data_IF_924520082864
#
_entry.id   IF_924520082864
#
_cell.length_a   1.000
_cell.length_b   1.000
_cell.length_c   1.000
_cell.angle_alpha   90.00
_cell.angle_beta   90.00
_cell.angle_gamma   90.00
#
_symmetry.space_group_name_H-M   'P 1'
#
loop_
_entity.id
_entity.type
_entity.pdbx_description
1 polymer ?
#
# COMPACT_ATOMS: atom_id res chain seq x y z
N UNK A 1 8.54 -10.30 18.04
CA UNK A 1 8.78 -9.74 17.31
C UNK A 1 8.43 -8.40 16.99
N UNK A 2 9.27 -7.43 17.22
CA UNK A 2 9.59 -6.01 16.82
C UNK A 2 8.20 -5.37 16.20
N UNK A 3 7.67 -4.25 16.80
CA UNK A 3 6.68 -3.66 16.05
C UNK A 3 7.30 -2.33 15.02
N UNK A 4 7.05 -3.11 13.96
CA UNK A 4 7.33 -2.07 12.80
C UNK A 4 6.65 -0.69 12.27
N UNK A 5 5.37 -1.05 12.75
CA UNK A 5 4.53 0.08 12.46
C UNK A 5 3.50 0.36 14.26
N UNK A 6 3.80 1.48 14.39
CA UNK A 6 2.53 1.87 15.80
C UNK A 6 2.24 2.71 15.24
N UNK A 7 0.87 2.79 15.24
CA UNK A 7 -0.04 4.04 15.46
C UNK A 7 -0.32 4.09 17.37
N UNK A 8 -0.41 4.88 17.42
CA UNK A 8 -0.95 5.56 19.25
C UNK A 8 -1.90 6.58 18.95
N UNK A 9 -3.17 6.25 19.89
CA UNK A 9 -3.99 7.38 19.42
C UNK A 9 -4.20 8.64 18.68
N UNK A 10 -4.09 8.19 17.29
CA UNK A 10 -3.87 8.51 16.11
C UNK A 10 -5.35 9.29 16.02
N UNK A 11 -5.51 10.85 15.51
CA UNK A 11 -6.59 11.29 15.66
C UNK A 11 -5.92 12.39 14.04
N UNK A 12 -7.50 12.17 13.43
CA UNK A 12 -7.38 13.08 12.12
C UNK A 12 -8.88 13.90 11.90
N UNK A 13 -8.46 14.89 11.87
CA UNK A 13 -9.85 16.29 11.78
C UNK A 13 -9.59 16.78 10.80
N UNK A 14 -10.37 16.96 9.47
CA UNK A 14 -10.12 17.59 8.25
C UNK A 14 -10.96 19.08 8.65
N UNK A 15 -10.47 20.24 8.23
CA UNK A 15 -11.07 22.05 8.77
C UNK A 15 -11.59 21.96 7.40
N UNK A 16 -12.86 22.43 6.89
CA UNK A 16 -13.27 22.77 5.78
C UNK A 16 -14.71 24.01 5.93
N UNK A 17 -13.73 25.54 5.96
CA UNK A 17 -14.66 26.30 6.58
C UNK A 17 -14.91 26.42 8.02
N UNK A 18 -16.46 26.20 8.34
CA UNK A 18 -16.94 26.15 9.60
C UNK A 18 -17.01 24.36 10.01
N UNK A 19 -17.09 23.49 8.75
CA UNK A 19 -17.24 22.13 9.29
C UNK A 19 -15.53 21.50 9.20
N UNK A 20 -15.88 21.04 10.87
CA UNK A 20 -14.61 19.80 11.13
C UNK A 20 -14.96 18.45 10.83
N UNK A 21 -14.33 17.48 10.03
CA UNK A 21 -14.83 16.36 10.08
C UNK A 21 -13.75 15.25 10.51
N UNK A 22 -13.81 14.40 11.75
CA UNK A 22 -13.57 13.92 12.19
C UNK A 22 -13.17 12.17 11.54
N UNK A 23 -11.94 12.25 11.01
CA UNK A 23 -11.42 11.05 9.59
C UNK A 23 -11.00 9.97 10.43
N UNK A 24 -10.28 10.52 11.75
CA UNK A 24 -9.72 9.43 12.50
C UNK A 24 -10.27 10.01 14.10
N UNK A 25 -10.16 8.99 14.69
CA UNK A 25 -10.89 9.02 16.26
C UNK A 25 -10.18 8.25 16.90
N UNK A 26 -8.80 8.35 17.55
CA UNK A 26 -8.20 8.00 18.52
C UNK A 26 -7.50 6.29 18.10
N UNK A 27 -7.62 6.14 16.77
CA UNK A 27 -6.59 5.06 16.76
C UNK A 27 -5.50 4.39 16.69
N UNK A 28 -5.81 3.50 17.28
CA UNK A 28 -4.24 2.29 17.72
C UNK A 28 -4.32 1.19 17.50
N UNK A 29 -2.77 0.55 16.58
CA UNK A 29 -2.91 -0.67 16.28
C UNK A 29 -0.98 -0.88 16.04
N UNK A 30 -0.81 -1.41 16.45
CA UNK A 30 0.58 -2.09 15.57
C UNK A 30 0.74 -3.11 14.59
N UNK A 31 1.67 -3.24 13.96
CA UNK A 31 2.01 -4.14 12.95
C UNK A 31 3.46 -4.50 12.97
N UNK A 32 3.63 -5.73 12.46
CA UNK A 32 5.00 -6.16 12.56
C UNK A 32 6.01 -6.35 11.22
N UNK A 33 7.04 -6.37 11.13
CA UNK A 33 7.48 -6.34 9.35
C UNK A 33 7.36 -7.34 9.08
N UNK A 34 6.95 -7.53 7.95
CA UNK A 34 6.81 -8.28 6.84
C UNK A 34 5.65 -8.96 7.27
N UNK A 35 4.77 -8.56 7.65
CA UNK A 35 3.46 -9.16 7.74
C UNK A 35 2.58 -8.51 6.34
N UNK A 36 1.40 -9.15 5.76
CA UNK A 36 0.43 -9.21 4.53
C UNK A 36 -0.50 -8.34 5.18
N UNK A 37 -1.09 -7.59 5.72
CA UNK A 37 -1.81 -6.55 6.50
C UNK A 37 -3.05 -6.24 5.50
N UNK A 38 -4.21 -6.46 5.95
CA UNK A 38 -5.66 -5.73 5.48
C UNK A 38 -6.23 -5.06 6.49
N UNK A 39 -6.60 -3.93 5.75
CA UNK A 39 -7.54 -2.80 6.30
C UNK A 39 -8.71 -2.93 5.40
N UNK A 40 -9.52 -2.88 5.84
CA UNK A 40 -11.01 -3.35 5.33
C UNK A 40 -11.94 -2.39 6.56
N UNK A 41 -13.23 -1.68 5.55
CA UNK A 41 -14.39 -1.31 5.80
C UNK A 41 -15.07 -0.42 5.08
N UNK A 42 -16.43 -0.13 5.35
CA UNK A 42 -16.96 0.68 4.22
C UNK A 42 -16.46 2.02 3.69
N UNK A 43 -16.91 2.45 2.59
CA UNK A 43 -16.60 3.73 1.82
C UNK A 43 -16.30 5.02 2.84
N UNK A 44 -15.47 5.69 3.09
CA UNK A 44 -15.73 7.21 4.12
C UNK A 44 -15.25 6.63 5.58
N UNK A 45 -14.94 5.18 5.67
CA UNK A 45 -14.62 4.56 7.17
C UNK A 45 -13.37 5.53 7.87
N UNK A 46 -12.59 5.63 7.04
CA UNK A 46 -10.81 6.58 7.32
C UNK A 46 -9.53 5.83 6.28
N UNK A 47 -10.47 4.81 6.16
CA UNK A 47 -9.25 3.98 5.53
C UNK A 47 -7.78 4.08 4.88
N UNK A 48 -8.72 5.46 3.62
CA UNK A 48 -7.49 5.91 2.67
C UNK A 48 -6.62 6.99 3.48
N UNK A 49 -7.14 7.61 4.90
CA UNK A 49 -6.74 8.47 5.55
C UNK A 49 -5.92 7.81 6.48
N UNK A 50 -5.75 6.56 6.88
CA UNK A 50 -4.84 5.41 7.71
C UNK A 50 -3.92 5.85 6.54
N UNK A 51 -4.20 5.58 5.21
CA UNK A 51 -2.71 4.69 4.28
C UNK A 51 -2.00 6.57 4.03
N UNK A 52 -2.57 7.45 3.86
CA UNK A 52 -1.81 8.67 3.54
C UNK A 52 -1.06 9.00 5.12
N UNK A 53 -1.60 9.05 5.86
CA UNK A 53 -0.99 9.39 7.54
C UNK A 53 0.51 8.11 7.51
N UNK A 54 -0.21 7.22 7.23
CA UNK A 54 1.20 6.58 7.14
C UNK A 54 1.94 6.43 6.15
N UNK A 55 1.82 6.83 5.03
CA UNK A 55 2.81 7.06 3.76
C UNK A 55 3.43 8.21 3.51
N UNK A 56 2.95 9.01 5.21
CA UNK A 56 3.56 10.44 5.10
C UNK A 56 3.20 11.04 3.53
N UNK A 57 1.93 11.36 3.49
CA UNK A 57 1.24 12.09 2.33
C UNK A 57 0.04 13.45 3.02
N UNK A 58 0.16 13.00 4.22
CA UNK A 58 -0.79 13.82 5.42
C UNK A 58 -0.40 13.81 6.39
N UNK A 59 -0.27 14.87 7.47
CA UNK A 59 -0.20 15.18 9.57
C UNK A 59 -1.05 14.69 9.60
N UNK A 60 -0.66 14.48 11.24
CA UNK A 60 -1.67 13.87 12.37
C UNK A 60 -2.26 14.72 13.02
N UNK A 61 -3.43 14.96 13.25
CA UNK A 61 -3.57 16.61 14.55
C UNK A 61 -3.16 16.22 15.06
N UNK A 62 -3.78 14.68 15.99
CA UNK A 62 -2.95 14.53 17.30
C UNK A 62 -2.87 12.98 17.31
N UNK A 63 -1.65 12.58 18.12
CA UNK A 63 -1.47 11.22 17.90
C UNK A 63 0.05 10.68 17.61
N UNK A 64 0.97 9.75 17.37
CA UNK A 64 2.37 9.24 17.13
C UNK A 64 1.69 8.23 16.20
N UNK A 65 2.79 8.36 15.45
CA UNK A 65 2.98 7.30 14.02
C UNK A 65 4.32 7.01 14.31
N UNK A 66 4.29 5.61 14.40
CA UNK A 66 5.89 5.06 14.21
C UNK A 66 6.47 4.38 13.57
N UNK A 67 7.17 4.09 12.49
CA UNK A 67 7.46 3.19 11.46
C UNK A 67 9.34 2.79 11.56
N UNK A 68 9.31 1.16 12.10
CA UNK A 68 11.10 1.18 11.62
C UNK A 68 11.49 2.14 12.94
N UNK A 69 10.96 1.93 13.83
CA UNK A 69 11.66 2.74 15.85
C UNK A 69 11.78 4.39 15.37
N UNK A 70 11.42 5.11 13.98
CA UNK A 70 11.14 6.40 13.60
C UNK A 70 9.79 7.34 13.89
N UNK A 71 9.79 8.14 14.66
CA UNK A 71 8.27 8.77 15.28
C UNK A 71 8.05 9.79 13.78
N UNK A 72 7.37 9.20 12.68
CA UNK A 72 7.30 9.95 11.03
C UNK A 72 5.78 11.07 11.23
N UNK A 73 5.52 11.36 12.60
CA UNK A 73 4.54 12.03 12.79
C UNK A 73 5.24 13.29 13.07
N UNK A 74 6.61 13.33 13.62
CA UNK A 74 6.95 14.90 13.62
C UNK A 74 7.70 15.20 12.60
N UNK A 75 7.77 14.43 11.49
CA UNK A 75 8.63 14.54 10.27
C UNK A 75 8.28 16.19 10.23
N UNK A 76 9.22 16.49 9.16
CA UNK A 76 9.06 17.97 8.44
C UNK A 76 8.86 17.52 6.84
N UNK A 77 8.65 18.62 5.70
CA UNK A 77 8.49 18.26 4.47
C UNK A 77 9.36 17.37 3.82
N UNK A 78 10.91 18.08 4.20
CA UNK A 78 11.83 17.10 3.45
C UNK A 78 11.94 15.77 4.41
N UNK A 79 11.62 15.42 5.56
CA UNK A 79 11.89 14.15 6.38
C UNK A 79 10.59 13.22 5.22
N UNK A 80 9.55 13.76 5.48
CA UNK A 80 8.47 12.92 4.55
C UNK A 80 8.94 12.81 3.36
N UNK A 81 9.38 13.74 2.86
CA UNK A 81 9.82 13.61 0.86
C UNK A 81 11.31 11.93 0.82
N UNK A 82 11.94 11.98 1.76
CA UNK A 82 12.62 11.45 1.84
C UNK A 82 12.55 9.66 2.11
N UNK A 83 11.37 10.13 3.25
CA UNK A 83 10.27 8.56 3.65
C UNK A 83 9.82 8.06 2.59
N UNK A 84 9.02 8.84 1.81
CA UNK A 84 8.44 8.59 1.00
C UNK A 84 9.25 8.15 -0.54
N UNK A 85 10.45 8.61 -0.52
CA UNK A 85 11.29 8.11 -1.26
C UNK A 85 12.00 7.16 -1.30
N UNK A 86 12.69 6.56 0.25
CA UNK A 86 13.37 5.19 0.22
C UNK A 86 12.57 4.68 0.86
N UNK A 87 11.59 4.55 1.59
CA UNK A 87 10.98 3.35 2.24
C UNK A 87 9.44 2.95 2.44
N UNK A 88 8.71 4.08 1.03
CA UNK A 88 7.20 3.45 1.29
C UNK A 88 6.96 3.48 -0.45
N UNK A 89 6.73 2.39 -0.78
CA UNK A 89 6.18 2.39 -2.58
C UNK A 89 4.47 2.19 -2.01
N UNK A 90 3.98 3.00 -3.32
CA UNK A 90 1.98 3.11 -3.46
C UNK A 90 1.87 3.16 -4.50
N UNK A 91 0.70 1.94 -4.15
CA UNK A 91 0.27 1.06 -5.06
C UNK A 91 -1.38 2.13 -4.75
N UNK A 92 -1.65 2.64 -6.00
CA UNK A 92 -3.18 3.42 -5.95
C UNK A 92 -4.09 2.16 -7.12
N UNK A 93 -5.24 2.71 -6.89
CA UNK A 93 -6.69 1.81 -7.57
C UNK A 93 -6.69 2.83 -9.00
N UNK A 94 -6.29 3.91 -9.43
CA UNK A 94 -5.64 4.47 -10.71
C UNK A 94 -4.62 4.00 -11.07
N UNK A 95 -3.57 3.60 -11.42
CA UNK A 95 -2.54 3.06 -11.91
C UNK A 95 -1.24 4.22 -11.17
N UNK A 96 -1.71 5.14 -11.99
CA UNK A 96 -0.82 6.57 -11.79
C UNK A 96 0.61 6.24 -12.80
N UNK A 97 -0.12 5.71 -14.34
CA UNK A 97 1.51 5.59 -14.84
C UNK A 97 1.41 7.15 -16.33
N UNK A 98 2.35 7.36 -16.49
CA UNK A 98 3.18 8.40 -17.26
C UNK A 98 2.78 8.12 -18.72
N UNK A 99 1.64 8.56 -19.16
CA UNK A 99 1.36 8.01 -20.50
C UNK A 99 2.00 7.63 -22.12
N UNK A 100 2.98 8.77 -21.67
CA UNK A 100 3.94 8.92 -22.92
C UNK A 100 5.32 8.27 -22.08
N UNK A 101 5.54 7.12 -21.31
CA UNK A 101 6.69 6.30 -20.97
C UNK A 101 6.15 5.21 -21.60
N UNK A 102 6.94 4.15 -21.46
CA UNK A 102 6.65 2.95 -21.64
C UNK A 102 6.89 1.66 -20.45
N UNK A 103 6.50 0.84 -20.15
CA UNK A 103 6.48 -0.06 -18.80
C UNK A 103 7.82 0.28 -18.49
N UNK A 104 8.72 -0.09 -19.18
CA UNK A 104 10.15 0.06 -18.16
C UNK A 104 10.59 1.12 -18.01
N UNK A 105 10.24 2.36 -18.84
CA UNK A 105 10.19 3.83 -18.19
C UNK A 105 9.69 4.17 -16.96
N UNK A 106 8.57 3.79 -16.94
CA UNK A 106 7.72 3.97 -15.87
C UNK A 106 8.01 3.59 -14.22
N UNK A 107 8.91 2.51 -14.42
CA UNK A 107 9.29 1.95 -13.36
C UNK A 107 10.80 2.20 -13.51
N UNK A 108 11.65 2.84 -14.20
CA UNK A 108 12.98 3.47 -14.39
C UNK A 108 12.77 4.81 -13.31
N UNK A 109 11.87 5.44 -13.89
CA UNK A 109 11.03 7.05 -13.34
C UNK A 109 11.01 6.89 -11.98
N UNK A 110 11.09 6.03 -11.22
CA UNK A 110 10.78 5.54 -10.25
C UNK A 110 11.99 5.17 -8.83
N UNK A 111 13.13 4.88 -9.69
CA UNK A 111 14.42 4.65 -9.36
C UNK A 111 15.50 5.27 -9.41
N UNK A 112 15.67 6.18 -10.90
CA UNK A 112 16.36 7.81 -11.14
C UNK A 112 16.02 8.49 -9.05
N UNK A 113 15.53 8.98 -8.31
CA UNK A 113 15.59 9.25 -7.41
C UNK A 113 15.87 8.36 -6.53
N UNK A 114 16.15 7.54 -6.27
CA UNK A 114 16.64 6.33 -4.99
C UNK A 114 17.78 5.70 -5.35
N UNK A 115 18.36 5.46 -4.10
CA UNK A 115 19.25 4.49 -3.67
C UNK A 115 19.08 3.14 -3.52
N UNK A 116 20.42 2.37 -3.48
CA UNK A 116 19.82 0.73 -3.41
C UNK A 116 18.54 0.21 -4.15
N UNK A 117 18.16 0.40 -5.60
CA UNK A 117 17.05 -0.11 -6.42
C UNK A 117 17.42 -1.47 -6.32
N UNK A 118 15.85 -2.32 -7.13
CA UNK A 118 16.20 -3.57 -7.37
C UNK A 118 16.56 -3.31 -8.96
N UNK A 119 17.02 -4.42 -9.57
CA UNK A 119 17.35 -4.74 -10.84
C UNK A 119 15.66 -4.50 -11.90
N UNK A 120 15.71 -3.55 -12.50
CA UNK A 120 14.41 -2.95 -13.27
C UNK A 120 13.94 -3.95 -14.19
N UNK A 121 14.99 -5.18 -15.01
CA UNK A 121 13.99 -6.04 -15.34
C UNK A 121 13.55 -7.21 -15.04
N UNK A 122 14.40 -7.91 -14.12
CA UNK A 122 14.29 -8.74 -12.99
C UNK A 122 13.16 -8.24 -12.26
N UNK A 123 12.82 -7.16 -11.94
CA UNK A 123 11.21 -6.61 -11.04
C UNK A 123 10.12 -6.90 -12.13
N UNK A 124 10.51 -6.13 -13.36
CA UNK A 124 9.34 -6.11 -14.11
C UNK A 124 8.72 -7.85 -14.75
N UNK A 125 10.05 -8.95 -14.83
CA UNK A 125 9.78 -10.20 -14.56
C UNK A 125 9.15 -10.35 -14.08
N UNK A 126 9.27 -10.16 -12.41
CA UNK A 126 8.19 -10.84 -11.42
C UNK A 126 6.86 -10.57 -11.44
N UNK A 127 6.68 -9.20 -12.01
CA UNK A 127 4.90 -9.16 -12.25
C UNK A 127 4.60 -9.35 -13.36
N UNK A 128 5.91 -10.23 -14.43
CA UNK A 128 4.81 -11.56 -15.35
C UNK A 128 4.86 -10.28 -16.53
N UNK A 129 5.49 -9.47 -16.75
CA UNK A 129 5.88 -8.36 -18.09
C UNK A 129 6.53 -8.07 -18.60
N UNK A 130 7.50 -9.29 -18.89
CA UNK A 130 8.75 -9.25 -19.73
C UNK A 130 8.70 -9.07 -20.71
N UNK A 131 7.36 -9.31 -21.73
CA UNK A 131 7.24 -9.23 -23.30
C UNK A 131 6.45 -8.17 -23.21
N UNK A 132 6.51 -7.28 -22.48
CA UNK A 132 5.60 -5.84 -22.80
C UNK A 132 6.58 -4.90 -22.21
N UNK A 133 7.75 -4.98 -22.08
CA UNK A 133 9.04 -4.43 -21.78
C UNK A 133 8.51 -2.48 -22.61
N UNK A 134 8.32 -2.66 -23.62
CA UNK A 134 8.50 -1.65 -24.74
C UNK A 134 7.32 -1.13 -25.26
N UNK A 135 5.93 -1.51 -24.58
CA UNK A 135 4.57 -1.44 -24.48
C UNK A 135 4.60 0.41 -23.60
N UNK A 136 4.04 1.07 -24.04
CA UNK A 136 2.77 1.72 -23.34
C UNK A 136 1.71 2.10 -22.68
N UNK A 137 1.39 2.32 -21.93
CA UNK A 137 -0.07 1.89 -21.05
C UNK A 137 -1.33 1.83 -21.59
N UNK A 138 -1.49 2.77 -22.98
CA UNK A 138 -2.75 2.69 -23.44
C UNK A 138 -2.75 1.51 -24.47
N UNK A 139 -1.46 0.27 -24.30
CA UNK A 139 -1.42 -1.01 -24.88
C UNK A 139 -1.24 -1.61 -23.94
N UNK A 140 -1.55 -1.39 -22.86
CA UNK A 140 -2.01 -2.52 -21.86
C UNK A 140 -3.30 -2.34 -21.26
N UNK A 141 -3.60 -3.73 -21.07
CA UNK A 141 -4.42 -4.00 -20.12
C UNK A 141 -4.72 -3.18 -18.83
N UNK A 142 -5.55 -3.13 -18.34
CA UNK A 142 -6.20 -2.55 -16.51
C UNK A 142 -5.04 -3.29 -15.41
N UNK A 143 -5.05 -4.52 -15.56
CA UNK A 143 -4.25 -5.16 -14.58
C UNK A 143 -2.73 -5.65 -15.35
N UNK A 144 -2.41 -5.06 -16.45
CA UNK A 144 -1.05 -5.04 -16.83
C UNK A 144 -0.91 -3.75 -16.03
N UNK A 145 -1.38 -2.47 -16.40
CA UNK A 145 -0.90 -1.33 -16.04
C UNK A 145 -0.92 -1.06 -14.38
N UNK A 146 -2.03 -2.21 -13.50
CA UNK A 146 -1.95 -2.50 -12.43
C UNK A 146 -0.45 -2.97 -11.69
N UNK A 147 0.27 -4.14 -12.66
CA UNK A 147 0.91 -5.00 -12.34
C UNK A 147 2.52 -3.67 -12.59
N UNK A 148 2.38 -2.99 -13.65
CA UNK A 148 3.32 -2.49 -13.62
C UNK A 148 3.56 -1.21 -12.69
N UNK A 149 2.63 -0.55 -11.77
CA UNK A 149 2.37 0.31 -10.37
C UNK A 149 2.86 -0.47 -9.71
N UNK A 150 2.59 -1.58 -9.85
CA UNK A 150 3.33 -2.86 -8.14
C UNK A 150 4.95 -3.19 -8.77
N UNK A 151 5.46 -2.73 -10.11
CA UNK A 151 6.88 -3.12 -10.58
C UNK A 151 7.09 -1.85 -10.19
N UNK A 152 7.06 -0.20 -10.20
CA UNK A 152 7.39 0.95 -10.25
C UNK A 152 7.63 0.98 -8.38
N UNK A 153 6.51 0.53 -7.80
CA UNK A 153 6.58 0.52 -6.13
C UNK A 153 7.76 -0.44 -5.47
N UNK A 154 7.59 -1.99 -6.37
CA UNK A 154 8.90 -2.14 -5.84
C UNK A 154 9.97 -2.17 -6.05
N UNK A 155 10.46 -1.67 -7.46
CA UNK A 155 11.85 -0.88 -7.98
C UNK A 155 12.55 -0.39 -7.35
N UNK A 156 12.11 0.42 -6.02
CA UNK A 156 12.62 1.35 -5.13
C UNK A 156 12.90 0.54 -4.42
N UNK A 157 12.78 -0.58 -3.92
CA UNK A 157 13.47 -1.19 -3.15
C UNK A 157 12.30 -1.04 -1.29
N UNK A 158 11.35 -0.28 -1.30
CA UNK A 158 10.92 0.01 -0.03
C UNK A 158 10.95 -0.94 1.04
N UNK A 159 10.62 -0.86 2.30
CA UNK A 159 10.34 -1.41 3.09
C UNK A 159 9.03 -1.75 3.52
N UNK A 160 8.18 -1.02 3.08
CA UNK A 160 6.23 -1.11 3.45
C UNK A 160 5.95 -0.48 1.81
N UNK A 161 5.09 -1.27 1.45
CA UNK A 161 4.16 -1.63 0.25
C UNK A 161 2.88 -0.96 1.07
N UNK A 162 2.12 0.35 0.20
CA UNK A 162 0.74 0.69 0.69
C UNK A 162 0.15 0.93 -0.80
N UNK A 163 -0.83 -0.12 -0.62
CA UNK A 163 -1.57 -0.44 -1.76
C UNK A 163 -3.12 0.34 -1.13
N UNK A 164 -3.90 1.22 -1.74
CA UNK A 164 -5.07 1.66 -2.05
C UNK A 164 -6.14 0.95 -3.06
N UNK A 165 -7.06 -0.08 -2.40
CA UNK A 165 -8.18 -1.28 -3.44
C UNK A 165 -7.36 -1.39 -4.98
N UNK A 166 -5.96 -2.00 -4.28
CA UNK A 166 -5.66 -2.70 -5.86
C UNK A 166 -6.19 -3.02 -7.06
N UNK A 167 -7.20 -4.00 -6.19
CA UNK A 167 -8.27 -4.93 -7.30
C UNK A 167 -9.53 -3.87 -7.58
N UNK A 168 -10.20 -3.18 -7.27
CA UNK A 168 -10.98 -2.33 -7.32
C UNK A 168 -11.81 -2.07 -8.86
N UNK A 169 -10.32 -2.00 -9.63
CA UNK A 169 -11.16 -1.41 -11.52
C UNK A 169 -10.57 -2.62 -12.19
N UNK A 170 -10.40 -3.90 -11.25
CA UNK A 170 -9.84 -5.36 -12.28
C UNK A 170 -11.12 -6.36 -12.22
N UNK A 171 -11.58 -7.22 -13.04
CA UNK A 171 -12.05 -7.93 -13.22
C UNK A 171 -11.16 -8.91 -12.03
N UNK A 172 -12.13 -10.23 -11.92
CA UNK A 172 -11.53 -11.19 -10.70
C UNK A 172 -10.53 -12.23 -11.03
N UNK A 173 -9.94 -12.54 -12.53
CA UNK A 173 -9.02 -13.43 -12.87
C UNK A 173 -7.64 -12.17 -12.81
N UNK A 174 -7.96 -11.07 -13.23
CA UNK A 174 -6.59 -9.93 -13.14
C UNK A 174 -6.75 -9.33 -11.79
N UNK A 175 -7.40 -9.46 -10.90
CA UNK A 175 -7.62 -8.98 -9.54
C UNK A 175 -6.22 -10.05 -8.82
N UNK A 176 -6.43 -11.32 -8.89
CA UNK A 176 -6.09 -12.15 -8.29
C UNK A 176 -4.44 -12.49 -8.69
N UNK A 177 -4.35 -12.34 -9.84
CA UNK A 177 -2.86 -11.90 -10.41
C UNK A 177 -2.32 -10.95 -9.75
N UNK A 178 -2.91 -9.66 -9.49
CA UNK A 178 -2.25 -8.46 -8.71
C UNK A 178 -1.85 -8.89 -7.09
N UNK A 179 -2.94 -9.34 -6.74
CA UNK A 179 -2.88 -9.94 -5.24
C UNK A 179 -1.60 -11.18 -5.00
N UNK A 180 -1.49 -12.04 -6.13
CA UNK A 180 -0.40 -13.18 -5.92
C UNK A 180 0.86 -12.47 -5.81
N UNK A 181 1.03 -11.20 -7.12
CA UNK A 181 2.56 -10.37 -6.98
C UNK A 181 2.90 -9.86 -6.01
N UNK A 182 1.86 -9.32 -4.72
CA UNK A 182 1.77 -8.66 -3.12
C UNK A 182 2.44 -9.43 -2.24
N UNK A 183 0.96 -10.79 -2.43
CA UNK A 183 1.79 -11.72 -1.65
C UNK A 183 3.36 -12.61 -1.46
N UNK A 184 3.41 -12.57 -2.69
CA UNK A 184 4.92 -12.63 -2.68
C UNK A 184 6.17 -11.83 -2.53
N UNK A 185 5.34 -10.63 -3.22
CA UNK A 185 6.29 -9.64 -2.94
C UNK A 185 6.50 -9.44 -1.01
N UNK A 186 5.47 -9.71 -0.20
CA UNK A 186 5.57 -10.11 1.02
C UNK A 186 6.25 -11.27 1.72
N UNK A 187 5.98 -12.59 1.11
CA UNK A 187 6.50 -14.07 1.62
C UNK A 187 8.28 -13.77 1.34
N UNK A 188 8.36 -13.67 -0.08
CA UNK A 188 9.57 -14.25 -0.57
C UNK A 188 10.68 -12.67 -0.13
N UNK A 189 10.39 -11.55 -0.61
CA UNK A 189 11.04 -10.36 -0.34
C UNK A 189 10.59 -9.27 1.33
N UNK A 190 10.07 -10.08 1.57
CA UNK A 190 10.13 -9.71 3.28
C UNK A 190 9.22 -8.14 3.41
N UNK A 191 8.75 -7.99 2.37
CA UNK A 191 8.56 -6.48 2.68
C UNK A 191 6.74 -6.65 3.27
N UNK A 192 6.24 -5.50 4.35
CA UNK A 192 5.25 -4.83 4.92
C UNK A 192 4.60 -4.71 3.67
N UNK A 193 3.56 -5.40 3.41
CA UNK A 193 1.87 -4.93 2.78
C UNK A 193 0.98 -4.59 3.07
N UNK A 194 0.23 -3.45 3.11
CA UNK A 194 -1.11 -3.21 3.47
C UNK A 194 -1.72 -2.89 2.53
N UNK A 195 -2.90 -3.75 2.47
CA UNK A 195 -3.66 -3.51 1.24
C UNK A 195 -5.48 -2.64 1.86
N UNK A 196 -5.51 -1.50 1.42
CA UNK A 196 -6.81 -0.83 1.97
C UNK A 196 -8.30 -1.55 0.79
N UNK A 197 -9.03 -2.12 1.35
CA UNK A 197 -9.95 -2.54 -0.40
C UNK A 197 -11.09 -2.34 0.80
N UNK A 198 -12.39 -2.25 0.00
CA UNK A 198 -13.96 -2.60 0.86
C UNK A 198 -14.31 -3.71 0.24
N UNK A 199 -13.43 -4.62 -0.28
CA UNK A 199 -13.77 -6.19 -0.31
C UNK A 199 -13.30 -6.97 0.92
N UNK A 200 -14.26 -7.57 1.92
CA UNK A 200 -14.31 -8.60 2.63
C UNK A 200 -13.91 -9.42 1.75
N UNK A 201 -14.23 -10.22 1.45
CA UNK A 201 -13.44 -11.70 0.92
C UNK A 201 -12.20 -11.68 0.25
N UNK A 202 -11.88 -10.31 0.83
CA UNK A 202 -9.93 -10.14 0.88
C UNK A 202 -9.11 -10.67 2.44
N UNK A 203 -9.94 -10.64 2.98
CA UNK A 203 -9.96 -10.41 4.53
C UNK A 203 -9.02 -11.88 4.96
N UNK A 204 -9.18 -13.14 4.56
CA UNK A 204 -8.92 -14.76 5.08
C UNK A 204 -7.10 -14.35 4.07
N UNK A 205 -6.58 -13.64 3.44
CA UNK A 205 -5.32 -14.18 2.92
C UNK A 205 -4.84 -12.73 3.63
N UNK A 206 -4.86 -11.98 4.44
CA UNK A 206 -3.95 -10.87 5.57
C UNK A 206 -3.47 -12.12 6.82
N UNK A 207 -2.49 -11.65 7.26
CA UNK A 207 -1.84 -12.39 8.61
C UNK A 207 -2.35 -11.28 9.09
N UNK A 208 -2.59 -9.93 9.41
CA UNK A 208 -3.73 -9.68 10.40
C UNK A 208 -4.50 -8.47 9.27
N UNK A 209 -5.68 -8.99 10.12
CA UNK A 209 -6.99 -7.82 9.18
C UNK A 209 -7.38 -6.68 10.23
N UNK A 210 -7.53 -5.71 10.04
CA UNK A 210 -8.06 -4.05 10.84
C UNK A 210 -9.09 -3.70 10.02
N UNK A 211 -10.13 -3.79 11.07
CA UNK A 211 -11.70 -3.71 10.44
C UNK A 211 -11.44 -2.02 10.78
N UNK A 212 -12.22 -1.21 10.43
CA UNK A 212 -12.06 0.31 10.66
C UNK A 212 -13.57 0.98 10.06
N UNK A 213 -14.14 1.45 11.10
CA UNK A 213 -15.98 2.08 10.87
C UNK A 213 -15.45 3.46 11.96
N UNK A 214 -16.28 4.39 10.93
CA UNK A 214 -16.92 5.68 11.28
C UNK A 214 -15.28 6.35 11.97
N UNK A 215 -14.12 5.85 11.32
CA UNK A 215 -12.74 7.01 12.01
C UNK A 215 -12.39 5.97 12.86
N UNK A 216 -12.91 5.09 13.51
CA UNK A 216 -12.17 4.48 14.74
C UNK A 216 -11.69 2.67 14.54
N UNK A 217 -11.28 1.82 15.24
CA UNK A 217 -10.47 0.33 14.65
C UNK A 217 -11.96 -0.16 15.34
N UNK A 218 -12.99 -0.70 14.72
CA UNK A 218 -13.77 -1.71 14.77
C UNK A 218 -13.41 -3.38 15.78
N UNK A 219 -12.22 -3.83 14.62
CA UNK A 219 -11.82 -5.05 15.11
C UNK A 219 -10.07 -5.42 14.77
N UNK A 220 -9.24 -5.89 15.53
CA UNK A 220 -8.06 -6.22 15.00
C UNK A 220 -8.52 -7.82 14.98
N UNK A 221 -8.08 -8.60 13.86
CA UNK A 221 -7.78 -10.73 14.29
C UNK A 221 -6.55 -10.51 13.75
N UNK A 222 -5.98 -11.42 14.21
CA UNK A 222 -4.46 -12.10 13.52
C UNK A 222 -4.89 -13.32 13.13
N UNK A 223 -4.44 -13.64 11.60
CA UNK A 223 -4.77 -15.30 11.22
C UNK A 223 -3.23 -15.82 11.04
N UNK A 224 -3.43 -16.81 12.03
CA UNK A 224 -2.26 -17.85 12.28
C UNK A 224 -2.03 -18.54 11.06
N UNK A 225 -2.96 -18.91 9.63
CA UNK A 225 -3.26 -19.91 8.61
C UNK A 225 -3.35 -18.93 7.12
N UNK A 226 -2.54 -17.70 6.93
CA UNK A 226 -3.97 -16.56 6.01
C UNK A 226 -3.54 -17.88 4.36
N UNK A 227 -4.73 -17.46 4.18
CA UNK A 227 -5.27 -17.97 3.04
C UNK A 227 -4.03 -17.60 1.88
N UNK A 228 -3.78 -18.74 0.75
CA UNK A 228 -3.37 -18.85 -0.18
C UNK A 228 -4.26 -17.57 -1.12
N UNK A 229 -3.73 -16.80 -2.00
CA UNK A 229 -5.18 -15.80 -3.18
C UNK A 229 -5.27 -17.21 -4.14
N UNK A 230 -5.06 -18.07 -4.32
CA UNK A 230 -5.56 -19.11 -5.47
C UNK A 230 -6.61 -19.56 -4.69
N UNK A 231 -7.30 -19.79 -3.29
CA UNK A 231 -7.94 -20.24 -2.82
C UNK A 231 -9.38 -19.26 -2.07
N UNK A 232 -8.78 -17.87 -2.84
CA UNK A 232 -9.87 -16.98 -2.29
C UNK A 232 -10.78 -16.82 -3.55
N UNK A 233 -11.83 -16.61 -3.10
CA UNK A 233 -13.26 -16.63 -3.90
C UNK A 233 -14.00 -14.93 -3.73
N UNK A 234 -14.28 -14.12 -4.87
CA UNK A 234 -14.75 -12.84 -4.49
C UNK A 234 -15.17 -12.08 -5.28
#
# INVERSE_FOLDING_TARGET
MENFIQFKNVRKTYTMGEVQIHALDSVSFTISQGEFVIICGESGAGKSTILNLLGGMDKVTEGQIIVDGKEISQYNEKELTLYRRYDVGFVFQFYNLVQNLTLRENVELACQICKNTLDIDKTIASVGLSERIHNFPSQLSGGEQQRVAIARALAKNPKLLLCDDPTGALDYQTGKQVLKVLQKACKEQQKTVIVITHNLALCPMGDKVIKVKSGKIDSISINENPMDVDRIEY
#
